data_IF_146347904741
#
_entry.id   IF_146347904741
#
_cell.length_a   1.000
_cell.length_b   1.000
_cell.length_c   1.000
_cell.angle_alpha   90.00
_cell.angle_beta   90.00
_cell.angle_gamma   90.00
#
_symmetry.space_group_name_H-M   'P 1'
#
loop_
_entity.id
_entity.type
_entity.pdbx_description
1 polymer ?
#
# COMPACT_ATOMS: atom_id res chain seq x y z
N UNK A 1 -30.86 -4.32 15.77
CA UNK A 1 -30.02 -3.90 16.53
C UNK A 1 -29.21 -3.79 17.59
N UNK A 2 -29.05 -4.50 18.37
CA UNK A 2 -28.28 -4.89 19.43
C UNK A 2 -26.96 -5.61 18.44
N UNK A 3 -27.15 -6.89 17.71
CA UNK A 3 -26.11 -7.28 16.72
C UNK A 3 -25.56 -6.74 15.73
N UNK A 4 -26.24 -5.67 14.98
CA UNK A 4 -25.50 -4.26 14.34
C UNK A 4 -24.23 -3.75 14.69
N UNK A 5 -25.34 -2.91 15.98
CA UNK A 5 -23.91 -2.30 16.93
C UNK A 5 -22.56 -3.28 17.29
N UNK A 6 -22.57 -4.12 17.82
CA UNK A 6 -21.69 -5.03 17.98
C UNK A 6 -20.55 -5.23 16.77
N UNK A 7 -21.22 -5.81 15.68
CA UNK A 7 -20.64 -6.01 14.57
C UNK A 7 -19.96 -4.70 14.02
N UNK A 8 -20.74 -3.74 14.04
CA UNK A 8 -20.01 -2.60 13.73
C UNK A 8 -18.80 -1.88 14.55
N UNK A 9 -18.98 -2.08 15.89
CA UNK A 9 -17.96 -2.30 17.03
C UNK A 9 -16.69 -2.54 16.78
N UNK A 10 -16.93 -4.40 16.42
CA UNK A 10 -16.28 -5.21 16.01
C UNK A 10 -15.11 -5.07 14.99
N UNK A 11 -16.14 -4.44 13.79
CA UNK A 11 -15.51 -3.79 12.42
C UNK A 11 -14.54 -2.48 12.53
N UNK A 12 -14.30 -1.78 13.42
CA UNK A 12 -13.64 -0.69 14.25
C UNK A 12 -12.59 -1.10 14.85
N UNK A 13 -12.82 -1.78 15.80
CA UNK A 13 -11.35 -2.85 16.47
C UNK A 13 -10.56 -3.24 15.62
N UNK A 14 -11.10 -3.87 14.80
CA UNK A 14 -9.99 -5.02 13.60
C UNK A 14 -9.66 -3.62 12.80
N UNK A 15 -10.07 -2.50 11.96
CA UNK A 15 -9.41 -1.53 11.47
C UNK A 15 -8.27 -1.03 12.15
N UNK A 16 -8.60 -0.58 13.54
CA UNK A 16 -8.04 -0.20 14.52
C UNK A 16 -6.58 -0.90 14.95
N UNK A 17 -6.69 -2.48 14.86
CA UNK A 17 -5.91 -3.47 14.93
C UNK A 17 -4.96 -3.53 13.87
N UNK A 18 -5.45 -3.77 12.27
CA UNK A 18 -5.16 -3.76 10.78
C UNK A 18 -3.76 -2.39 10.73
N UNK A 19 -4.52 -1.05 11.31
CA UNK A 19 -3.57 0.01 11.11
C UNK A 19 -2.50 -0.16 11.84
N UNK A 20 -2.57 -0.76 13.17
CA UNK A 20 -1.28 -0.76 14.41
C UNK A 20 -0.63 -1.42 13.59
N UNK A 21 -0.63 -2.53 13.37
CA UNK A 21 -0.28 -3.75 12.28
C UNK A 21 0.49 -3.22 11.44
N UNK A 22 0.12 -2.35 10.44
CA UNK A 22 0.69 -1.78 9.18
C UNK A 22 1.62 -0.58 9.32
N UNK A 23 1.16 0.24 10.35
CA UNK A 23 2.06 1.38 10.94
C UNK A 23 3.80 0.25 11.24
N UNK A 24 3.60 -0.84 12.27
CA UNK A 24 4.78 -1.33 13.08
C UNK A 24 5.38 -2.53 12.18
N UNK A 25 4.79 -2.72 10.87
CA UNK A 25 6.00 -2.79 9.72
C UNK A 25 6.36 -1.92 8.74
N UNK A 26 5.36 -1.04 8.82
CA UNK A 26 6.36 0.21 7.87
C UNK A 26 7.58 0.91 8.86
N UNK A 27 7.50 0.97 10.19
CA UNK A 27 8.50 0.89 11.31
C UNK A 27 9.70 -0.04 10.89
N UNK A 28 9.30 -1.38 11.20
CA UNK A 28 10.34 -2.21 11.28
C UNK A 28 11.09 -2.56 9.55
N UNK A 29 10.34 -2.08 8.35
CA UNK A 29 11.05 -1.43 7.05
C UNK A 29 11.72 -0.78 7.15
N UNK A 30 11.78 0.50 7.86
CA UNK A 30 12.13 2.05 7.62
C UNK A 30 13.71 1.41 8.49
N UNK A 31 13.33 0.85 9.31
CA UNK A 31 14.52 0.30 10.17
C UNK A 31 16.10 -0.40 9.77
N UNK A 32 15.10 -1.53 8.79
CA UNK A 32 15.71 -2.61 7.77
C UNK A 32 16.37 -1.61 6.84
N UNK A 33 15.49 -0.28 6.39
CA UNK A 33 16.54 0.70 5.18
C UNK A 33 17.12 1.21 5.73
N UNK A 34 17.37 1.94 6.99
CA UNK A 34 18.10 2.14 7.70
C UNK A 34 19.73 1.83 7.70
N UNK A 35 19.34 0.33 8.34
CA UNK A 35 20.13 -0.61 8.73
C UNK A 35 20.85 -0.97 7.20
N UNK A 36 20.31 -1.44 5.97
CA UNK A 36 20.92 -1.81 4.68
C UNK A 36 21.77 -0.72 3.80
N UNK A 37 21.34 0.46 4.50
CA UNK A 37 22.06 1.88 4.22
C UNK A 37 23.39 1.96 4.98
N UNK A 38 23.86 1.87 6.32
CA UNK A 38 24.82 2.03 7.05
C UNK A 38 25.40 0.68 6.28
N UNK A 39 25.14 -0.69 6.44
CA UNK A 39 26.04 -1.68 5.88
C UNK A 39 26.01 -1.78 4.23
N UNK A 40 25.71 -0.74 3.49
CA UNK A 40 26.24 -0.52 1.86
C UNK A 40 27.31 0.60 2.68
N UNK A 41 26.96 1.51 3.11
CA UNK A 41 28.27 2.18 3.41
C UNK A 41 29.53 1.57 3.85
N UNK A 42 29.56 0.92 4.94
CA UNK A 42 30.66 0.31 5.30
C UNK A 42 31.39 -0.65 3.98
N UNK A 43 30.11 -1.49 3.57
CA UNK A 43 30.84 -2.16 2.25
C UNK A 43 31.46 -1.46 0.90
N UNK A 44 31.11 -0.25 0.50
CA UNK A 44 31.62 0.73 -0.37
C UNK A 44 33.31 1.52 0.44
N UNK A 45 33.29 1.63 1.37
CA UNK A 45 34.40 2.71 2.35
C UNK A 45 35.40 1.37 1.98
N UNK A 46 35.34 -0.07 2.30
CA UNK A 46 35.93 -0.95 2.18
C UNK A 46 36.70 -1.60 0.83
N UNK A 47 36.12 -0.68 -0.58
CA UNK A 47 35.96 -0.98 -1.71
C UNK A 47 35.53 -2.12 -2.18
N UNK A 48 34.41 -2.71 -1.74
CA UNK A 48 33.59 -4.03 -1.64
C UNK A 48 32.70 -3.90 -2.60
N UNK A 49 32.01 -4.70 -3.40
CA UNK A 49 30.60 -4.81 -4.22
C UNK A 49 29.75 -4.40 -3.36
N UNK A 50 28.90 -3.30 -3.35
CA UNK A 50 27.93 -3.13 -3.06
C UNK A 50 26.14 -3.34 -3.56
N UNK A 51 26.17 -4.29 -4.71
CA UNK A 51 25.37 -4.10 -5.74
C UNK A 51 24.10 -5.17 -5.46
N UNK A 52 24.61 -5.99 -4.51
CA UNK A 52 23.20 -7.21 -3.46
C UNK A 52 22.42 -5.71 -2.24
N UNK A 53 23.12 -5.15 -1.83
CA UNK A 53 23.09 -4.00 -0.65
C UNK A 53 21.68 -3.17 -1.51
N UNK A 54 22.36 -2.61 -2.51
CA UNK A 54 21.34 -1.37 -3.72
C UNK A 54 20.17 -2.28 -3.59
N UNK A 55 20.39 -3.36 -3.90
CA UNK A 55 19.07 -3.74 -4.19
C UNK A 55 18.20 -4.42 -3.22
N UNK A 56 18.47 -4.52 -2.06
CA UNK A 56 17.83 -4.99 -0.95
C UNK A 56 17.42 -3.68 -0.76
N UNK A 57 18.04 -2.44 -1.04
CA UNK A 57 17.31 -1.19 -0.11
C UNK A 57 16.25 -0.40 -1.22
N UNK A 58 16.53 -0.72 -2.42
CA UNK A 58 15.29 -0.13 -3.76
C UNK A 58 13.91 -1.24 -2.87
N UNK A 59 14.36 -2.44 -2.80
CA UNK A 59 13.20 -3.43 -3.19
C UNK A 59 12.33 -3.06 -1.54
N UNK A 60 13.67 -2.34 -0.02
CA UNK A 60 12.90 -2.00 1.01
C UNK A 60 12.40 -0.36 1.03
N UNK A 61 12.45 -0.02 -0.35
CA UNK A 61 11.92 1.56 -0.36
C UNK A 61 10.85 1.04 -1.37
N UNK A 62 10.99 0.30 -1.89
CA UNK A 62 9.25 -0.20 -2.73
C UNK A 62 8.15 -0.31 -1.83
N UNK A 63 8.84 -1.18 -0.89
CA UNK A 63 7.82 -2.07 0.14
C UNK A 63 7.41 -0.98 1.30
N UNK A 64 8.20 -0.11 2.06
CA UNK A 64 7.69 1.24 2.61
C UNK A 64 6.71 1.91 2.09
N UNK A 65 7.32 2.47 0.34
CA UNK A 65 5.75 3.30 -0.09
C UNK A 65 4.62 2.40 -0.08
N UNK A 66 4.54 1.10 -0.44
CA UNK A 66 3.38 0.56 -0.25
C UNK A 66 2.56 0.12 0.95
N UNK A 67 3.62 0.10 1.82
CA UNK A 67 3.00 0.34 3.35
C UNK A 67 2.30 1.99 3.35
N UNK A 68 2.96 2.65 2.95
CA UNK A 68 2.34 3.93 3.53
C UNK A 68 1.46 4.27 2.69
N UNK A 69 0.89 4.04 1.27
CA UNK A 69 -0.37 3.79 0.99
C UNK A 69 -1.24 3.00 1.59
N UNK A 70 -1.07 2.07 2.15
CA UNK A 70 -1.91 0.63 2.90
C UNK A 70 -2.43 1.94 4.27
N UNK A 71 -1.69 2.32 5.06
CA UNK A 71 -1.62 2.95 5.71
C UNK A 71 -2.83 4.07 5.50
N UNK A 72 -2.03 5.03 4.81
CA UNK A 72 -3.27 5.76 4.44
C UNK A 72 -5.03 5.40 4.26
N UNK A 73 -4.80 4.45 3.16
CA UNK A 73 -5.86 4.03 2.59
C UNK A 73 -6.68 3.38 4.27
N UNK A 74 -5.82 2.94 4.87
CA UNK A 74 -6.41 2.02 6.30
C UNK A 74 -7.16 3.25 7.09
N UNK A 75 -6.59 4.25 7.22
CA UNK A 75 -6.60 6.06 7.92
C UNK A 75 -8.09 6.31 7.43
N UNK A 76 -7.97 6.55 5.91
CA UNK A 76 -9.58 6.84 5.55
C UNK A 76 -10.62 5.91 6.17
N UNK A 77 -10.29 4.16 6.00
CA UNK A 77 -11.38 3.78 6.11
C UNK A 77 -11.58 3.76 8.02
N UNK A 78 -10.88 3.69 8.48
CA UNK A 78 -11.63 4.23 9.59
C UNK A 78 -12.11 5.44 9.90
N UNK A 79 -11.75 7.18 9.07
CA UNK A 79 -12.88 7.64 9.16
C UNK A 79 -14.06 7.62 8.81
N UNK A 80 -14.10 6.78 7.50
CA UNK A 80 -15.59 6.82 6.93
C UNK A 80 -16.11 5.80 7.95
N UNK A 81 -15.75 5.11 8.66
CA UNK A 81 -16.39 4.23 9.98
C UNK A 81 -17.26 4.78 10.65
N UNK A 82 -15.98 6.41 11.58
CA UNK A 82 -16.54 6.90 12.12
C UNK A 82 -17.54 7.87 12.47
N UNK A 83 -17.80 8.50 10.70
CA UNK A 83 -18.65 9.12 9.82
C UNK A 83 -19.57 8.03 9.82
N UNK A 84 -19.99 7.02 9.40
CA UNK A 84 -20.84 6.43 9.36
C UNK A 84 -22.01 6.17 10.35
N UNK A 85 -20.87 6.07 11.54
CA UNK A 85 -21.55 6.19 13.04
C UNK A 85 -22.30 7.46 13.48
N UNK A 86 -21.92 8.59 13.86
CA UNK A 86 -22.38 9.79 13.13
C UNK A 86 -23.70 9.99 12.32
N UNK A 87 -23.37 9.74 11.33
CA UNK A 87 -24.70 9.24 10.38
C UNK A 87 -25.67 8.84 10.93
N UNK A 88 -25.88 7.60 11.69
CA UNK A 88 -26.50 6.55 12.01
C UNK A 88 -27.20 7.61 13.11
N UNK A 89 -26.12 7.95 13.69
CA UNK A 89 -26.54 8.68 15.22
C UNK A 89 -27.58 9.96 14.98
N UNK A 90 -27.21 10.98 13.71
CA UNK A 90 -28.23 11.86 13.99
C UNK A 90 -28.89 11.15 13.18
N UNK A 91 -29.64 10.13 12.38
CA UNK A 91 -31.08 9.56 12.25
C UNK A 91 -31.51 9.53 12.71
N UNK A 92 -30.74 8.61 14.18
CA UNK A 92 -31.79 8.27 15.03
C UNK A 92 -32.51 9.33 15.86
N UNK A 93 -31.69 10.35 16.04
CA UNK A 93 -31.95 11.38 16.73
C UNK A 93 -33.24 12.54 15.86
N UNK A 94 -33.26 12.22 14.77
CA UNK A 94 -34.24 12.67 13.62
C UNK A 94 -35.57 12.14 13.76
N UNK A 95 -35.16 10.77 13.73
CA UNK A 95 -36.67 10.09 13.66
C UNK A 95 -37.17 10.17 15.54
N UNK A 96 -36.22 10.60 16.75
CA UNK A 96 -36.71 10.63 17.81
C UNK A 96 -37.45 11.99 18.31
N UNK A 97 -36.99 12.88 17.55
CA UNK A 97 -37.52 14.22 17.55
C UNK A 97 -38.81 14.34 16.23
N UNK A 98 -38.92 13.41 15.33
CA UNK A 98 -40.27 13.42 14.89
C UNK A 98 -41.32 12.53 15.70
N UNK A 99 -40.80 11.35 16.63
CA UNK A 99 -42.00 10.97 16.99
C UNK A 99 -42.43 11.98 18.33
N UNK A 100 -41.91 12.51 19.10
CA UNK A 100 -41.72 13.78 19.72
C UNK A 100 -42.34 14.70 18.99
N UNK A 101 -42.53 15.36 18.22
CA UNK A 101 -43.11 16.53 17.45
C UNK A 101 -44.86 16.04 17.07
N UNK A 102 -45.14 14.62 16.45
CA UNK A 102 -46.35 14.13 16.13
C UNK A 102 -46.99 14.16 17.78
N UNK A 103 -46.19 13.51 19.05
CA UNK A 103 -47.09 13.63 20.34
C UNK A 103 -47.43 14.74 20.36
N UNK A 104 -46.56 15.84 20.51
CA UNK A 104 -46.71 17.70 20.86
C UNK A 104 -47.82 18.44 19.88
N UNK A 105 -47.90 17.88 18.51
CA UNK A 105 -48.43 17.78 17.98
C UNK A 105 -50.34 17.50 17.99
N UNK A 106 -50.12 16.19 18.36
CA UNK A 106 -51.46 15.87 18.77
C UNK A 106 -52.17 16.21 20.06
N UNK A 107 -51.88 16.52 20.71
CA UNK A 107 -51.62 17.45 21.81
C UNK A 107 -52.22 18.83 21.69
N UNK A 108 -52.04 19.27 20.45
CA UNK A 108 -52.49 20.86 20.34
C UNK A 108 -50.85 21.66 21.02
N UNK A 109 -49.94 21.41 21.13
CA UNK A 109 -48.39 21.63 22.24
C UNK A 109 -47.89 22.79 20.68
N UNK A 110 -47.43 23.45 21.36
CA UNK A 110 -46.48 24.03 20.49
C UNK A 110 -45.09 23.13 20.32
N UNK A 111 -44.72 23.03 18.89
CA UNK A 111 -43.35 22.24 18.73
C UNK A 111 -42.23 22.96 18.46
N UNK A 112 -42.66 24.29 17.94
CA UNK A 112 -41.00 25.41 17.49
C UNK A 112 -39.46 25.01 18.00
N UNK A 113 -39.42 24.48 19.15
CA UNK A 113 -38.11 23.77 20.17
C UNK A 113 -38.14 22.27 18.99
N UNK A 114 -39.10 21.50 18.45
CA UNK A 114 -38.47 20.66 18.22
C UNK A 114 -38.01 21.06 16.25
N UNK A 115 -38.82 21.94 15.93
CA UNK A 115 -38.44 22.56 14.94
C UNK A 115 -37.10 22.89 14.36
N UNK A 116 -36.24 23.44 15.20
CA UNK A 116 -35.42 24.01 15.69
C UNK A 116 -34.23 22.92 15.52
N UNK A 117 -34.70 21.70 16.50
CA UNK A 117 -34.06 20.64 16.43
C UNK A 117 -33.22 19.83 15.31
N UNK A 118 -35.04 19.48 14.59
CA UNK A 118 -35.04 18.67 13.09
C UNK A 118 -34.08 20.19 12.34
N UNK A 119 -34.06 20.85 12.19
CA UNK A 119 -33.23 21.78 11.30
C UNK A 119 -31.76 21.81 11.70
N UNK A 120 -31.17 21.59 12.74
CA UNK A 120 -30.12 20.87 13.52
C UNK A 120 -29.03 20.45 13.00
N UNK A 121 -30.44 18.82 13.35
CA UNK A 121 -29.90 17.80 12.85
C UNK A 121 -29.96 17.27 11.10
N UNK A 122 -30.88 17.80 10.39
CA UNK A 122 -30.66 18.13 8.90
C UNK A 122 -29.38 18.52 8.22
N UNK A 123 -29.05 19.80 8.99
CA UNK A 123 -27.78 20.63 8.66
C UNK A 123 -26.74 19.99 8.54
N UNK A 124 -26.64 18.95 10.22
CA UNK A 124 -25.96 17.76 10.52
C UNK A 124 -25.69 16.94 9.37
N UNK A 125 -26.69 15.98 8.84
CA UNK A 125 -26.80 15.06 7.84
C UNK A 125 -26.01 15.55 6.67
N UNK A 126 -26.37 16.51 6.21
CA UNK A 126 -25.85 17.30 4.71
C UNK A 126 -24.02 17.44 5.39
N UNK A 127 -23.86 18.19 6.37
CA UNK A 127 -22.21 18.22 6.56
C UNK A 127 -21.00 17.38 6.71
N UNK A 128 -22.38 15.92 7.23
CA UNK A 128 -22.27 14.38 7.19
C UNK A 128 -21.58 13.98 5.24
N UNK A 129 -23.09 13.83 4.97
CA UNK A 129 -22.65 13.97 3.30
C UNK A 129 -21.46 14.38 2.51
N UNK A 130 -21.64 16.06 2.84
CA UNK A 130 -20.28 16.33 2.29
C UNK A 130 -18.95 15.34 2.72
N UNK A 131 -18.65 15.61 3.80
CA UNK A 131 -17.68 15.13 4.74
C UNK A 131 -17.22 13.37 3.72
N UNK A 132 -18.37 12.87 3.74
CA UNK A 132 -18.72 10.96 3.15
C UNK A 132 -18.29 11.53 1.85
N UNK A 133 -18.65 12.43 1.10
CA UNK A 133 -18.19 12.29 -0.21
C UNK A 133 -16.41 12.42 -0.14
N UNK A 134 -16.17 14.12 0.32
CA UNK A 134 -14.98 13.91 0.53
C UNK A 134 -14.17 12.97 0.29
N UNK A 135 -14.22 12.01 1.62
CA UNK A 135 -13.53 10.68 2.06
C UNK A 135 -13.32 9.96 1.13
N UNK A 136 -14.65 9.42 0.54
CA UNK A 136 -14.54 8.44 -0.79
C UNK A 136 -13.81 8.67 -2.11
N UNK A 137 -13.65 10.17 -2.22
CA UNK A 137 -13.14 10.73 -3.24
C UNK A 137 -11.32 10.51 -3.12
N UNK A 138 -11.03 11.13 -2.02
CA UNK A 138 -10.05 10.89 -1.37
C UNK A 138 -9.02 9.49 -1.58
N UNK A 139 -9.80 8.81 -0.94
CA UNK A 139 -9.13 7.14 -0.73
C UNK A 139 -9.88 6.75 -2.15
N UNK A 140 -10.46 6.95 -3.03
CA UNK A 140 -10.43 6.45 -4.54
C UNK A 140 -8.68 7.22 -4.94
N UNK A 141 -8.86 8.38 -4.89
CA UNK A 141 -7.38 8.77 -5.35
C UNK A 141 -5.93 7.84 -4.75
N UNK A 142 -6.17 8.21 -3.28
CA UNK A 142 -5.01 6.85 -3.01
C UNK A 142 -4.79 5.58 -3.35
N UNK A 143 -5.82 4.63 -3.28
CA UNK A 143 -6.05 3.14 -4.02
C UNK A 143 -5.32 3.33 -5.19
N UNK A 144 -5.75 4.46 -6.67
CA UNK A 144 -5.00 4.82 -7.26
C UNK A 144 -3.52 4.69 -7.39
N UNK A 145 -3.15 5.82 -6.82
CA UNK A 145 -1.61 5.46 -6.55
C UNK A 145 -0.71 4.45 -6.29
N UNK A 146 -1.72 3.84 -5.27
CA UNK A 146 -1.41 2.40 -4.68
C UNK A 146 -1.05 1.33 -5.97
N UNK A 147 -2.32 1.39 -7.12
CA UNK A 147 -2.20 0.98 -8.01
C UNK A 147 -1.13 1.25 -9.05
N UNK A 148 -0.65 2.78 -9.02
CA UNK A 148 0.09 3.28 -9.77
C UNK A 148 1.82 2.57 -8.98
N UNK A 149 1.83 2.44 -7.75
CA UNK A 149 3.14 1.66 -7.22
C UNK A 149 3.23 0.64 -7.30
N UNK A 150 2.18 -0.17 -7.88
CA UNK A 150 2.09 -1.64 -7.23
C UNK A 150 2.85 -1.81 -9.44
N UNK A 151 1.60 -1.39 -10.18
CA UNK A 151 2.40 -0.95 -11.51
C UNK A 151 4.01 -0.80 -12.06
N UNK A 152 4.36 0.14 -11.48
CA UNK A 152 5.78 0.57 -11.31
C UNK A 152 6.49 -0.52 -10.78
N UNK A 153 6.68 -1.21 -9.53
CA UNK A 153 7.26 -1.99 -9.27
C UNK A 153 7.38 -3.86 -10.04
N UNK A 154 6.28 -3.56 -10.86
CA UNK A 154 6.12 -4.50 -11.24
C UNK A 154 6.79 -4.66 -12.80
N UNK A 155 6.58 -3.32 -13.67
CA UNK A 155 7.51 -2.64 -14.65
C UNK A 155 8.88 -3.03 -14.38
N UNK A 156 9.26 -2.33 -13.58
CA UNK A 156 11.15 -2.43 -12.49
C UNK A 156 11.11 -4.30 -12.80
N UNK A 157 10.75 -4.33 -11.80
CA UNK A 157 10.67 -6.31 -11.86
C UNK A 157 11.28 -6.92 -13.34
N UNK A 158 10.16 -6.66 -14.06
CA UNK A 158 10.39 -7.33 -15.34
C UNK A 158 11.29 -6.67 -16.23
N UNK A 159 12.25 -5.30 -16.16
CA UNK A 159 13.02 -4.61 -16.78
C UNK A 159 14.50 -5.54 -16.20
N UNK A 160 14.35 -5.94 -14.72
CA UNK A 160 15.68 -6.35 -14.37
C UNK A 160 16.18 -7.58 -14.91
N UNK A 161 14.87 -8.73 -14.98
CA UNK A 161 14.47 -10.05 -15.37
C UNK A 161 15.59 -9.80 -16.94
N UNK A 162 14.66 -9.26 -17.81
CA UNK A 162 15.47 -8.93 -18.83
C UNK A 162 16.99 -8.65 -19.26
N UNK A 163 17.47 -7.49 -18.34
CA UNK A 163 18.53 -6.91 -17.86
C UNK A 163 19.64 -8.29 -17.73
N UNK A 164 19.29 -9.68 -16.65
CA UNK A 164 19.99 -10.20 -16.35
C UNK A 164 19.52 -11.52 -17.19
N UNK A 165 18.59 -11.65 -18.15
CA UNK A 165 18.85 -12.43 -19.14
C UNK A 165 19.69 -12.20 -20.64
N UNK A 166 19.98 -10.85 -20.72
CA UNK A 166 20.76 -10.81 -21.75
C UNK A 166 22.26 -10.32 -21.29
N UNK A 167 22.70 -10.65 -19.66
CA UNK A 167 23.70 -10.77 -19.43
C UNK A 167 24.10 -12.21 -19.39
N UNK A 168 23.40 -13.08 -18.79
CA UNK A 168 23.69 -13.99 -19.16
C UNK A 168 23.87 -14.85 -20.26
N UNK A 169 22.74 -14.23 -21.14
CA UNK A 169 23.36 -14.72 -22.75
C UNK A 169 24.76 -14.11 -23.43
N UNK A 170 24.73 -13.00 -22.53
CA UNK A 170 26.35 -12.89 -22.87
C UNK A 170 27.85 -13.82 -22.89
N UNK A 171 27.45 -13.79 -21.53
CA UNK A 171 28.26 -14.48 -20.39
C UNK A 171 28.28 -16.04 -21.54
N UNK A 172 27.04 -16.21 -21.55
CA UNK A 172 27.01 -18.01 -22.19
C UNK A 172 27.88 -17.80 -23.96
N UNK A 173 27.33 -16.53 -24.41
CA UNK A 173 28.43 -16.91 -25.81
C UNK A 173 29.94 -16.27 -25.70
N UNK A 174 30.10 -15.54 -24.83
CA UNK A 174 31.56 -15.34 -24.72
C UNK A 174 32.23 -16.86 -24.31
N UNK A 175 32.02 -17.77 -23.65
CA UNK A 175 32.20 -18.79 -22.77
C UNK A 175 31.77 -19.74 -24.20
N UNK A 176 31.25 -19.60 -24.18
CA UNK A 176 31.38 -20.44 -26.43
C UNK A 176 32.63 -20.66 -26.85
N UNK A 177 32.34 -19.11 -27.32
CA UNK A 177 33.74 -18.56 -28.04
C UNK A 177 34.68 -19.04 -27.40
N UNK A 178 34.85 -18.79 -26.17
CA UNK A 178 36.20 -19.25 -25.68
C UNK A 178 36.82 -20.64 -25.63
N UNK A 179 35.54 -21.31 -25.77
CA UNK A 179 35.79 -22.91 -25.65
C UNK A 179 36.09 -23.49 -26.81
N UNK A 180 35.48 -22.99 -28.15
CA UNK A 180 35.46 -22.78 -29.41
C UNK A 180 37.00 -22.62 -29.81
N UNK A 181 37.36 -21.43 -29.33
CA UNK A 181 38.60 -20.84 -29.65
C UNK A 181 39.89 -22.20 -29.37
N UNK A 182 39.67 -22.27 -28.15
CA UNK A 182 40.47 -23.03 -27.13
C UNK A 182 40.54 -24.49 -28.16
N UNK A 183 39.21 -25.03 -28.78
CA UNK A 183 39.69 -26.45 -29.56
C UNK A 183 40.48 -26.03 -30.83
N UNK A 184 40.06 -25.02 -30.87
CA UNK A 184 41.05 -24.83 -32.41
C UNK A 184 42.32 -24.43 -32.18
N UNK A 185 42.81 -24.32 -31.08
CA UNK A 185 44.29 -24.40 -30.29
C UNK A 185 45.20 -25.27 -30.07
N UNK A 186 44.39 -26.58 -30.10
CA UNK A 186 44.20 -27.67 -29.61
C UNK A 186 44.70 -28.45 -30.95
N UNK A 187 43.56 -28.53 -31.99
CA UNK A 187 43.70 -29.10 -32.64
C UNK A 187 45.10 -28.68 -33.63
N UNK A 188 45.30 -26.80 -34.10
CA UNK A 188 46.30 -26.83 -34.61
C UNK A 188 47.86 -27.25 -33.83
N UNK A 189 48.08 -27.54 -32.74
CA UNK A 189 49.19 -28.08 -32.33
C UNK A 189 49.04 -29.76 -32.14
N UNK A 190 48.12 -30.19 -32.35
CA UNK A 190 47.74 -31.52 -33.02
C UNK A 190 48.34 -32.06 -34.38
N UNK A 191 47.89 -31.16 -35.00
CA UNK A 191 48.40 -31.25 -36.42
C UNK A 191 49.53 -31.35 -37.37
N UNK A 192 50.64 -30.64 -36.36
CA UNK A 192 51.84 -31.03 -36.99
C UNK A 192 52.82 -32.15 -36.32
N UNK A 193 52.08 -32.86 -36.09
CA UNK A 193 52.88 -34.38 -35.67
C UNK A 193 52.65 -35.08 -36.98
N UNK A 194 53.31 -34.87 -38.21
CA UNK A 194 53.65 -35.84 -38.99
C UNK A 194 54.22 -36.93 -38.87
N UNK A 195 53.12 -38.08 -39.20
CA UNK A 195 53.41 -39.79 -38.82
C UNK A 195 54.74 -39.56 -39.36
N UNK A 196 56.00 -40.03 -38.72
CA UNK A 196 57.28 -40.42 -39.37
C UNK A 196 57.31 -41.76 -39.98
N UNK A 197 57.86 -41.83 -40.80
CA UNK A 197 57.56 -42.56 -41.93
C UNK A 197 57.76 -44.25 -41.57
#
# INVERSE_FOLDING_TARGET
MVEDRMLALQQRKDLGEQLAELQSEEERTAEELRATRVEWNGVVGRGGNGNALITRMMELQNRKDELRHKIDVAKLEKELAEIRKEEQQTDQGLLAVQVEWDRVVERGGNADAMLTRMIELRNRTRELENSLFELIQRKDTVIAELAEVHQKNRRRLKSRRRGHARVVTQVAASLRLHREMGTLRTQSLLGDAAPAA
#
